data_IF_384525577633
#
_entry.id   IF_384525577633
#
_cell.length_a   1.000
_cell.length_b   1.000
_cell.length_c   1.000
_cell.angle_alpha   90.00
_cell.angle_beta   90.00
_cell.angle_gamma   90.00
#
_symmetry.space_group_name_H-M   'P 1'
#
loop_
_entity.id
_entity.type
_entity.pdbx_description
1 polymer ?
#
# COMPACT_ATOMS: atom_id res chain seq x y z
N UNK A 1 0.33 -5.64 -2.89
CA UNK A 1 -0.48 -6.90 -1.66
C UNK A 1 -0.73 -6.55 -0.30
N UNK A 2 0.12 -5.48 0.19
CA UNK A 2 -0.02 -4.80 1.49
C UNK A 2 -1.09 -3.44 1.64
N UNK A 3 -1.87 -3.13 -0.03
CA UNK A 3 -2.84 -2.64 0.28
C UNK A 3 -4.00 -2.86 0.31
N UNK A 4 -3.94 -4.30 -0.31
CA UNK A 4 -5.55 -5.18 -0.45
C UNK A 4 -5.78 -5.57 1.26
N UNK A 5 -5.09 -5.99 1.43
CA UNK A 5 -5.15 -6.28 3.46
C UNK A 5 -5.46 -5.06 4.40
N UNK A 6 -5.36 -3.74 3.70
CA UNK A 6 -6.08 -2.35 4.50
C UNK A 6 -7.51 -2.38 3.83
N UNK A 7 -8.21 -3.46 3.25
CA UNK A 7 -8.99 -2.58 2.16
C UNK A 7 -9.97 -4.08 2.17
N UNK A 8 -11.69 -3.53 2.67
CA UNK A 8 -13.05 -4.65 2.38
C UNK A 8 -12.76 -5.52 1.24
N UNK A 9 -13.04 -6.37 1.44
CA UNK A 9 -13.42 -7.48 0.01
C UNK A 9 -14.14 -7.34 -0.88
N UNK A 10 -14.93 -5.73 -0.61
CA UNK A 10 -15.24 -5.23 -1.93
C UNK A 10 -14.45 -4.56 -2.71
N UNK A 11 -13.24 -4.33 -2.68
CA UNK A 11 -11.92 -4.22 -3.37
C UNK A 11 -11.18 -4.68 -3.98
N UNK A 12 -11.21 -5.03 -5.06
CA UNK A 12 -9.74 -5.93 -5.80
C UNK A 12 -8.69 -5.02 -5.90
N UNK A 13 -8.15 -5.56 -5.36
CA UNK A 13 -6.42 -4.82 -5.73
C UNK A 13 -5.76 -5.28 -6.76
N UNK A 14 -5.30 -5.04 -7.84
CA UNK A 14 -4.86 -5.49 -9.17
C UNK A 14 -3.33 -4.64 -9.59
N UNK A 15 -2.41 -5.41 -8.80
CA UNK A 15 -1.36 -5.04 -8.71
C UNK A 15 -0.40 -4.70 -9.83
N UNK A 16 -0.02 -4.05 -10.37
CA UNK A 16 1.30 -3.99 -11.87
C UNK A 16 2.42 -3.16 -11.58
N UNK A 17 2.22 -2.78 -10.41
CA UNK A 17 3.69 -2.68 -9.91
C UNK A 17 4.62 -3.23 -10.18
N UNK A 18 6.13 -2.74 -10.64
CA UNK A 18 7.35 -3.58 -10.86
C UNK A 18 8.69 -2.56 -10.32
N UNK A 19 9.14 -3.38 -9.44
CA UNK A 19 10.30 -3.24 -8.91
C UNK A 19 11.70 -2.87 -10.01
N UNK A 20 11.98 -1.52 -9.64
CA UNK A 20 13.18 -0.92 -10.32
C UNK A 20 12.63 0.17 -11.88
N UNK A 21 11.34 -0.01 -11.70
CA UNK A 21 10.83 1.03 -13.18
C UNK A 21 10.75 2.33 -12.61
N UNK A 22 11.37 3.19 -13.91
CA UNK A 22 10.60 4.35 -13.49
C UNK A 22 9.86 5.02 -14.50
N UNK A 23 8.79 5.69 -14.52
CA UNK A 23 7.74 6.42 -15.21
C UNK A 23 8.47 5.82 -16.91
N UNK A 24 9.35 5.45 -17.37
CA UNK A 24 10.25 6.01 -18.63
C UNK A 24 10.01 4.34 -19.12
N UNK A 25 10.57 3.58 -18.00
CA UNK A 25 10.98 2.18 -18.65
C UNK A 25 9.61 1.13 -18.19
N UNK A 26 8.77 2.08 -17.65
CA UNK A 26 7.27 1.25 -17.42
C UNK A 26 6.73 0.94 -18.69
N UNK A 27 6.09 2.80 -19.40
CA UNK A 27 6.34 3.19 -20.45
C UNK A 27 6.93 2.46 -21.71
N UNK A 28 8.18 2.02 -22.06
CA UNK A 28 8.87 1.43 -23.17
C UNK A 28 8.85 -0.06 -23.52
N UNK A 29 8.73 -0.65 -21.47
CA UNK A 29 8.23 -2.07 -21.31
C UNK A 29 7.04 -2.27 -21.49
N UNK A 30 6.28 -1.18 -22.01
CA UNK A 30 4.52 -1.90 -22.53
C UNK A 30 3.56 -2.25 -21.18
N UNK A 31 4.00 -1.58 -20.13
CA UNK A 31 3.30 -2.07 -18.80
C UNK A 31 2.68 -1.22 -18.26
N UNK A 32 2.59 0.17 -18.96
CA UNK A 32 1.70 1.05 -19.11
C UNK A 32 0.26 0.30 -20.19
N UNK A 33 0.67 0.06 -21.28
CA UNK A 33 -0.16 -0.71 -22.39
C UNK A 33 -1.06 -1.64 -21.45
N UNK A 34 -0.41 -2.74 -20.36
CA UNK A 34 -1.28 -3.85 -20.07
C UNK A 34 -2.53 -3.32 -18.65
N UNK A 35 -1.38 -1.98 -18.18
CA UNK A 35 -2.25 -1.78 -17.16
C UNK A 35 -4.13 -1.15 -17.62
N UNK A 36 -3.63 -0.16 -19.00
CA UNK A 36 -4.86 0.51 -20.08
C UNK A 36 -6.03 -0.37 -20.34
N UNK A 37 -5.16 -1.85 -20.70
CA UNK A 37 -6.10 -3.15 -21.11
C UNK A 37 -7.46 -3.64 -20.34
N UNK A 38 -7.12 -3.27 -18.95
CA UNK A 38 -7.78 -3.64 -17.78
C UNK A 38 -8.68 -2.68 -17.13
N UNK A 39 -8.26 -1.48 -17.14
CA UNK A 39 -8.92 -0.14 -16.61
C UNK A 39 -10.37 -0.37 -17.15
N UNK A 40 -11.37 -0.47 -16.23
CA UNK A 40 -12.96 -0.36 -16.56
C UNK A 40 -13.56 1.34 -15.83
N UNK A 41 -14.61 2.05 -16.64
CA UNK A 41 -14.83 3.34 -16.19
C UNK A 41 -15.67 3.20 -14.17
N UNK A 42 -14.80 4.08 -13.97
CA UNK A 42 -14.73 4.02 -12.11
C UNK A 42 -14.06 3.52 -11.40
N UNK A 43 -13.03 2.70 -12.04
CA UNK A 43 -11.59 2.60 -11.53
C UNK A 43 -10.92 3.36 -11.16
N UNK A 44 -10.32 2.87 -9.74
CA UNK A 44 -9.12 4.05 -9.11
C UNK A 44 -7.84 3.82 -9.57
N UNK A 45 -7.19 4.50 -10.04
CA UNK A 45 -5.53 4.02 -10.74
C UNK A 45 -4.97 5.32 -9.96
N UNK A 46 -3.91 3.91 -8.83
CA UNK A 46 -3.07 4.81 -8.11
C UNK A 46 -1.77 4.48 -8.87
N UNK A 47 -1.26 6.02 -9.31
CA UNK A 47 0.16 6.19 -10.05
C UNK A 47 1.46 6.90 -8.94
N UNK A 48 2.49 5.65 -8.69
CA UNK A 48 3.73 6.00 -7.67
C UNK A 48 5.04 6.03 -8.90
N UNK A 49 5.45 7.01 -8.83
CA UNK A 49 7.11 6.81 -9.59
C UNK A 49 7.86 7.93 -9.09
N UNK A 50 8.61 8.12 -9.22
CA UNK A 50 9.89 8.64 -9.01
C UNK A 50 11.20 8.22 -8.38
N UNK A 51 11.73 7.17 -7.71
CA UNK A 51 12.30 6.87 -7.25
C UNK A 51 13.37 5.55 -8.23
N UNK A 52 13.22 5.43 -9.28
CA UNK A 52 14.01 5.03 -10.34
C UNK A 52 13.84 6.14 -11.32
N UNK A 53 13.21 7.21 -11.46
CA UNK A 53 12.98 8.51 -12.47
C UNK A 53 14.15 8.86 -12.04
N UNK A 54 14.69 9.38 -10.95
CA UNK A 54 15.85 10.08 -10.54
C UNK A 54 17.37 9.71 -10.59
N UNK A 55 17.48 8.30 -11.37
CA UNK A 55 18.84 7.60 -11.53
C UNK A 55 19.45 8.15 -12.65
N UNK A 56 20.40 8.36 -12.44
CA UNK A 56 21.26 8.55 -14.01
C UNK A 56 21.45 7.68 -14.95
N UNK A 57 20.59 6.64 -14.49
CA UNK A 57 20.66 5.51 -15.64
C UNK A 57 19.66 5.77 -16.79
N UNK A 58 20.30 6.34 -18.46
CA UNK A 58 19.42 6.99 -19.09
C UNK A 58 18.22 5.82 -19.87
N UNK A 59 18.41 4.48 -19.32
CA UNK A 59 17.01 3.62 -19.49
C UNK A 59 16.34 3.96 -18.14
N UNK A 60 16.21 4.88 -17.16
CA UNK A 60 15.51 4.94 -16.45
C UNK A 60 15.19 6.36 -16.03
N UNK A 61 16.28 7.34 -16.37
CA UNK A 61 16.12 8.81 -15.77
C UNK A 61 14.82 9.67 -17.26
N UNK A 62 14.22 10.50 -15.86
CA UNK A 62 13.35 11.65 -16.81
C UNK A 62 13.87 12.79 -15.54
N UNK A 63 13.62 13.58 -16.34
CA UNK A 63 13.81 15.12 -15.74
C UNK A 63 12.48 15.88 -15.21
N UNK A 64 12.41 15.94 -13.53
CA UNK A 64 11.38 16.47 -13.57
C UNK A 64 11.15 18.11 -14.03
N UNK A 65 9.94 18.78 -14.30
CA UNK A 65 9.59 19.77 -15.11
C UNK A 65 9.40 19.41 -16.60
N UNK A 66 9.55 18.47 -17.05
CA UNK A 66 9.84 18.18 -18.35
C UNK A 66 9.30 16.75 -18.65
N UNK A 67 10.32 15.74 -18.85
CA UNK A 67 10.02 14.28 -19.04
C UNK A 67 9.15 13.35 -18.32
N UNK A 68 9.60 13.68 -16.68
CA UNK A 68 9.33 12.91 -16.03
C UNK A 68 6.96 13.39 -15.86
N UNK A 69 7.28 14.52 -15.92
CA UNK A 69 5.84 15.40 -15.83
C UNK A 69 4.82 15.02 -17.23
N UNK A 70 5.41 15.07 -18.15
CA UNK A 70 5.06 14.89 -19.36
C UNK A 70 4.77 13.28 -19.23
N UNK A 71 5.46 12.00 -18.62
CA UNK A 71 4.84 11.23 -18.56
C UNK A 71 3.81 10.59 -17.18
N UNK A 72 3.92 11.59 -16.32
CA UNK A 72 2.22 11.90 -15.45
C UNK A 72 1.33 12.40 -15.92
N UNK A 73 1.41 13.34 -17.19
CA UNK A 73 0.36 13.79 -17.35
C UNK A 73 -0.14 12.71 -18.65
N UNK A 74 0.64 11.91 -19.08
CA UNK A 74 0.26 10.84 -20.42
C UNK A 74 -0.70 9.76 -19.16
N UNK A 75 -0.28 9.11 -18.42
CA UNK A 75 -0.87 8.34 -17.21
C UNK A 75 -2.20 8.79 -16.82
N UNK A 76 -2.06 10.31 -16.47
CA UNK A 76 -3.41 10.70 -15.95
C UNK A 76 -4.31 10.70 -17.08
N UNK A 77 -3.95 11.69 -18.08
CA UNK A 77 -4.93 11.72 -19.55
C UNK A 77 -5.62 10.27 -20.28
N UNK A 78 -4.38 9.34 -20.17
CA UNK A 78 -5.25 7.95 -20.47
C UNK A 78 -5.84 6.99 -19.95
N UNK A 79 -5.43 7.11 -18.43
CA UNK A 79 -6.52 6.65 -17.29
C UNK A 79 -7.92 7.21 -17.34
N UNK A 80 -7.96 8.72 -17.65
CA UNK A 80 -9.05 9.38 -17.76
C UNK A 80 -10.05 8.86 -19.33
N UNK A 81 -9.49 8.45 -20.23
CA UNK A 81 -9.68 8.11 -21.55
C UNK A 81 -10.50 6.72 -21.52
N UNK A 82 -9.89 5.64 -20.27
CA UNK A 82 -10.31 4.50 -20.01
C UNK A 82 -11.61 4.72 -19.32
N UNK A 83 -12.06 6.22 -19.00
CA UNK A 83 -13.55 6.22 -17.55
C UNK A 83 -12.66 5.90 -16.18
N UNK A 84 -11.33 5.44 -16.27
CA UNK A 84 -10.90 5.40 -14.65
C UNK A 84 -10.26 6.68 -14.40
N UNK A 85 -9.98 6.71 -12.58
CA UNK A 85 -9.86 7.84 -12.10
C UNK A 85 -8.71 7.59 -11.62
N UNK A 86 -7.75 8.76 -11.64
CA UNK A 86 -6.29 8.73 -11.80
C UNK A 86 -5.96 9.37 -10.41
N UNK A 87 -5.19 8.44 -9.29
CA UNK A 87 -4.72 9.33 -8.07
C UNK A 87 -3.13 9.13 -8.03
N UNK A 88 -2.38 10.30 -7.97
CA UNK A 88 -0.96 10.34 -8.08
C UNK A 88 -0.26 10.57 -6.61
N UNK A 89 0.58 10.17 -6.35
CA UNK A 89 1.63 9.97 -5.24
C UNK A 89 2.78 10.65 -5.83
N UNK A 90 3.52 10.65 -4.27
CA UNK A 90 4.85 11.36 -4.28
C UNK A 90 6.11 10.11 -3.85
N UNK A 91 6.97 9.95 -3.81
CA UNK A 91 7.84 8.95 -3.67
C UNK A 91 7.39 9.05 -2.33
N UNK A 92 7.78 7.97 -1.29
CA UNK A 92 7.82 7.79 0.57
C UNK A 92 9.27 8.27 0.52
N UNK A 93 9.47 8.72 2.10
CA UNK A 93 11.13 8.67 2.04
C UNK A 93 12.03 7.70 2.32
N UNK A 94 13.35 8.10 1.85
CA UNK A 94 14.00 7.23 2.64
C UNK A 94 14.76 7.63 3.82
N UNK A 95 15.20 6.27 4.55
CA UNK A 95 15.47 6.80 6.05
C UNK A 95 16.84 7.16 6.35
N UNK A 96 17.55 8.42 5.45
CA UNK A 96 18.55 9.06 5.65
C UNK A 96 18.54 9.87 6.84
N UNK A 97 18.93 9.64 7.95
CA UNK A 97 19.21 10.54 8.69
C UNK A 97 20.31 11.30 8.82
N UNK A 98 20.45 12.65 8.92
CA UNK A 98 21.41 13.55 8.99
C UNK A 98 22.45 13.05 10.02
N UNK A 99 23.82 12.46 9.83
CA UNK A 99 25.04 12.31 10.62
C UNK A 99 26.07 13.50 10.91
N UNK A 100 26.13 13.47 12.51
CA UNK A 100 27.04 14.82 12.48
C UNK A 100 28.65 14.79 12.51
N UNK A 101 29.54 15.28 12.97
CA UNK A 101 30.95 14.79 12.57
C UNK A 101 31.54 13.96 13.51
N UNK A 102 30.64 13.65 14.70
CA UNK A 102 31.01 12.43 15.53
C UNK A 102 30.25 11.17 15.53
N UNK A 103 29.94 11.10 14.38
CA UNK A 103 29.33 9.72 13.67
C UNK A 103 27.87 9.80 14.08
N UNK A 104 27.54 10.48 15.09
CA UNK A 104 25.80 10.62 15.76
C UNK A 104 24.33 10.99 15.05
N UNK A 105 24.05 10.38 14.25
CA UNK A 105 22.58 10.40 13.86
C UNK A 105 21.50 11.44 14.91
N UNK A 106 21.38 12.45 13.74
CA UNK A 106 20.30 13.46 14.36
C UNK A 106 18.99 13.11 14.02
N UNK A 107 18.21 14.21 14.76
CA UNK A 107 16.74 14.00 14.30
C UNK A 107 16.18 14.33 12.99
N UNK A 108 16.96 14.95 12.51
CA UNK A 108 16.67 15.44 10.75
C UNK A 108 17.03 14.61 9.61
N UNK A 109 16.31 14.05 8.89
CA UNK A 109 15.98 13.23 7.44
C UNK A 109 16.48 14.24 6.40
N UNK A 110 17.40 13.52 5.33
CA UNK A 110 17.44 14.19 4.15
C UNK A 110 16.83 14.27 3.02
N UNK A 111 16.13 15.06 3.29
CA UNK A 111 15.94 14.80 1.31
C UNK A 111 17.11 14.40 0.30
N UNK A 112 16.24 13.37 -0.27
CA UNK A 112 17.21 12.44 -1.42
C UNK A 112 15.87 12.79 -2.62
N UNK A 113 15.44 13.62 -3.09
CA UNK A 113 14.16 12.94 -3.88
C UNK A 113 14.72 14.40 -4.56
N UNK A 114 14.77 15.70 -4.09
CA UNK A 114 14.36 16.70 -4.83
C UNK A 114 13.38 17.44 -5.27
N UNK A 115 13.14 17.55 -6.64
CA UNK A 115 11.92 18.00 -7.26
C UNK A 115 11.17 16.78 -7.67
N UNK A 116 11.66 15.90 -8.05
CA UNK A 116 10.50 14.61 -8.25
C UNK A 116 9.66 14.47 -7.16
N UNK A 117 9.36 14.79 -5.49
CA UNK A 117 8.19 15.03 -5.08
C UNK A 117 7.35 16.01 -5.06
N UNK A 118 7.81 16.98 -6.32
CA UNK A 118 7.19 18.45 -6.38
C UNK A 118 5.95 18.14 -7.76
N UNK A 119 6.67 17.22 -8.55
CA UNK A 119 6.06 16.63 -9.87
C UNK A 119 4.85 16.33 -9.95
N UNK A 120 4.43 15.52 -8.83
CA UNK A 120 3.00 14.82 -8.90
C UNK A 120 2.33 15.74 -7.94
N UNK A 121 2.54 16.57 -7.41
CA UNK A 121 1.73 17.54 -6.89
C UNK A 121 1.16 18.49 -7.95
N UNK A 122 2.42 18.90 -8.75
CA UNK A 122 1.86 19.97 -9.80
C UNK A 122 0.90 19.76 -10.58
N UNK A 123 1.57 18.31 -11.00
CA UNK A 123 0.51 17.51 -12.02
C UNK A 123 -0.70 17.01 -11.93
N UNK A 124 -0.93 16.98 -10.33
CA UNK A 124 -2.44 17.13 -9.54
C UNK A 124 -3.03 18.08 -10.03
N UNK A 125 -2.39 19.49 -9.52
CA UNK A 125 -3.11 20.61 -9.65
C UNK A 125 -3.46 20.92 -11.07
N UNK A 126 -2.86 20.79 -11.63
CA UNK A 126 -2.56 21.40 -13.28
C UNK A 126 -4.26 20.41 -13.76
N UNK A 127 -3.88 18.98 -13.26
CA UNK A 127 -5.00 17.98 -14.06
C UNK A 127 -6.51 17.79 -13.13
N UNK A 128 -6.49 18.50 -12.22
CA UNK A 128 -7.57 18.53 -10.80
C UNK A 128 -8.22 17.03 -10.73
N UNK A 129 -6.84 16.07 -10.13
CA UNK A 129 -6.88 14.83 -9.65
C UNK A 129 -6.45 14.61 -8.22
N UNK A 130 -6.59 13.90 -7.04
CA UNK A 130 -6.43 13.69 -6.17
C UNK A 130 -4.82 13.37 -6.16
N UNK A 131 -4.26 14.30 -5.48
CA UNK A 131 -2.92 14.03 -4.43
C UNK A 131 -2.73 13.50 -3.23
N UNK A 132 -1.87 12.70 -3.11
CA UNK A 132 -1.67 11.76 -2.20
C UNK A 132 0.05 11.95 -1.51
N UNK A 133 0.63 13.14 -0.41
CA UNK A 133 1.58 12.90 -0.85
C UNK A 133 2.49 12.35 1.01
N UNK A 134 2.59 10.69 -0.22
CA UNK A 134 3.25 9.80 0.20
C UNK A 134 4.97 10.26 1.07
N UNK A 135 5.58 11.25 0.54
CA UNK A 135 6.60 11.79 1.64
C UNK A 135 6.42 12.17 2.67
N UNK A 136 5.40 12.95 3.09
CA UNK A 136 5.38 13.80 4.69
C UNK A 136 4.90 12.69 5.39
N UNK A 137 3.76 11.73 4.56
CA UNK A 137 3.60 10.85 5.59
C UNK A 137 4.43 9.67 6.36
N UNK A 138 5.44 9.76 5.28
CA UNK A 138 6.24 8.32 5.48
C UNK A 138 7.33 9.06 6.60
N UNK A 139 7.83 10.39 6.24
CA UNK A 139 8.69 11.30 6.79
C UNK A 139 8.19 11.88 8.14
N UNK A 140 7.00 12.00 8.46
CA UNK A 140 6.59 12.08 9.60
C UNK A 140 6.11 11.07 10.49
N UNK A 141 5.64 9.81 10.03
CA UNK A 141 6.77 8.76 10.53
C UNK A 141 7.74 7.94 11.15
N UNK A 142 8.95 8.20 10.38
CA UNK A 142 10.48 7.79 10.48
C UNK A 142 10.64 9.00 11.19
N UNK A 143 10.49 10.12 11.20
CA UNK A 143 11.15 11.24 11.84
C UNK A 143 10.40 11.28 13.38
N UNK A 144 9.38 10.43 13.68
CA UNK A 144 8.84 10.29 14.90
C UNK A 144 9.61 9.27 15.62
N UNK A 145 10.21 8.46 14.57
CA UNK A 145 10.44 6.73 15.29
C UNK A 145 11.83 7.05 15.88
N UNK A 146 12.48 8.15 15.07
CA UNK A 146 14.19 8.10 15.36
C UNK A 146 15.07 7.51 14.14
N UNK A 147 16.01 8.07 14.71
CA UNK A 147 17.20 7.14 13.89
C UNK A 147 17.37 5.72 14.14
N UNK A 148 17.09 4.81 15.31
CA UNK A 148 17.35 3.92 15.74
C UNK A 148 15.86 2.83 15.11
N UNK A 149 14.87 3.06 16.28
CA UNK A 149 13.68 2.68 15.72
C UNK A 149 12.80 2.70 14.90
N UNK A 150 13.13 3.36 13.66
CA UNK A 150 12.97 3.43 12.49
C UNK A 150 13.15 2.31 11.36
N UNK A 151 14.63 1.51 11.65
CA UNK A 151 15.20 0.17 11.39
C UNK A 151 14.11 -0.68 11.30
N UNK A 152 13.06 -1.01 12.13
CA UNK A 152 12.13 -1.98 12.85
C UNK A 152 11.36 -1.72 11.09
N UNK A 153 11.32 -0.99 10.32
CA UNK A 153 10.27 -0.57 9.37
C UNK A 153 10.77 -1.23 8.13
N UNK A 154 12.46 -0.80 7.68
CA UNK A 154 12.95 -1.19 6.59
C UNK A 154 13.94 -2.60 6.82
N UNK A 155 14.70 -2.99 5.22
CA UNK A 155 15.46 -3.87 5.46
C UNK A 155 16.56 -3.80 5.94
N UNK A 156 15.97 -3.72 6.85
CA UNK A 156 17.60 -4.31 8.22
C UNK A 156 17.81 -4.97 8.96
N UNK A 157 18.22 -6.24 7.88
CA UNK A 157 18.21 -7.88 8.63
C UNK A 157 19.63 -7.95 8.28
N UNK A 158 20.15 -9.12 9.18
CA UNK A 158 21.57 -9.58 9.10
C UNK A 158 22.73 -8.41 8.41
N UNK A 159 23.15 -8.88 8.22
CA UNK A 159 24.40 -7.56 7.37
C UNK A 159 23.43 -6.66 6.57
N UNK A 160 22.50 -6.78 5.90
CA UNK A 160 21.80 -5.74 5.16
C UNK A 160 21.45 -4.71 5.33
N UNK A 161 21.48 -3.38 5.24
CA UNK A 161 21.47 -2.24 5.98
C UNK A 161 21.08 -1.44 4.89
N UNK A 162 19.87 -1.81 4.67
CA UNK A 162 18.55 -0.88 3.03
C UNK A 162 17.98 -0.05 3.58
N UNK A 163 17.69 1.62 3.92
CA UNK A 163 17.41 2.53 4.50
C UNK A 163 16.11 3.23 3.01
N UNK A 164 16.16 2.12 2.19
CA UNK A 164 14.96 2.55 1.18
C UNK A 164 13.85 1.52 1.03
N UNK A 165 14.28 0.14 1.24
CA UNK A 165 13.05 -0.66 1.13
C UNK A 165 12.65 -0.87 2.61
N UNK A 166 10.87 -1.43 2.49
CA UNK A 166 10.35 -1.58 3.67
C UNK A 166 10.68 -3.25 3.88
N UNK A 167 10.19 -3.16 4.97
CA UNK A 167 10.29 -4.78 5.32
C UNK A 167 8.62 -4.91 5.51
N UNK A 168 8.02 -6.10 5.61
CA UNK A 168 6.90 -6.47 5.80
C UNK A 168 6.00 -5.35 7.21
N UNK A 169 6.34 -5.50 8.22
CA UNK A 169 5.98 -4.81 9.42
C UNK A 169 5.80 -3.01 8.42
N UNK A 170 6.90 -2.87 8.03
CA UNK A 170 6.70 -1.35 7.76
C UNK A 170 5.75 -1.56 6.23
N UNK A 171 5.80 -2.03 5.66
CA UNK A 171 4.94 -2.43 4.32
C UNK A 171 3.48 -2.05 4.62
N UNK A 172 3.15 -2.95 5.96
CA UNK A 172 1.97 -2.50 6.70
C UNK A 172 1.30 -1.14 7.00
N UNK A 173 2.21 -0.76 7.56
CA UNK A 173 2.34 0.22 8.54
C UNK A 173 2.03 1.66 7.61
N UNK A 174 2.74 1.56 6.49
CA UNK A 174 2.97 2.70 5.72
C UNK A 174 1.85 2.39 4.49
N UNK A 175 1.10 1.18 4.47
CA UNK A 175 -0.09 1.02 3.52
C UNK A 175 -1.35 1.32 4.25
N UNK A 176 -1.52 1.36 5.78
CA UNK A 176 -2.26 1.83 6.28
C UNK A 176 -2.38 3.07 6.40
N UNK A 177 -1.21 3.90 6.68
CA UNK A 177 -1.25 5.25 6.63
C UNK A 177 -1.95 5.80 5.06
N UNK A 178 -1.03 4.93 4.02
CA UNK A 178 -1.68 5.58 2.73
C UNK A 178 -3.19 5.96 2.33
N UNK A 179 -3.87 4.23 2.89
CA UNK A 179 -4.64 4.35 2.64
C UNK A 179 -5.93 5.37 3.32
N UNK A 180 -5.72 5.69 4.58
CA UNK A 180 -6.27 6.16 5.92
C UNK A 180 -6.32 7.52 4.90
N UNK A 181 -5.09 8.33 4.54
CA UNK A 181 -5.43 9.37 3.30
C UNK A 181 -5.83 9.30 2.32
N UNK A 182 -5.36 8.45 1.85
CA UNK A 182 -6.71 8.50 0.57
C UNK A 182 -8.30 8.18 1.03
N UNK A 183 -8.56 7.70 2.25
CA UNK A 183 -10.50 7.82 2.08
C UNK A 183 -10.40 8.99 2.91
N UNK A 184 -9.57 10.02 3.47
CA UNK A 184 -9.77 11.50 3.49
C UNK A 184 -10.31 12.33 2.30
N UNK A 185 -9.74 11.95 1.27
CA UNK A 185 -9.36 12.84 -0.31
C UNK A 185 -10.94 11.56 -0.97
N UNK A 186 -10.99 11.02 -0.62
CA UNK A 186 -11.67 10.27 -1.61
C UNK A 186 -12.73 8.83 -0.48
N UNK A 187 -13.71 9.75 0.03
CA UNK A 187 -14.96 9.10 0.31
C UNK A 187 -15.61 7.69 0.40
N UNK A 188 -15.68 7.55 -0.95
CA UNK A 188 -16.35 6.06 -1.12
C UNK A 188 -15.13 4.88 -1.03
N UNK A 189 -13.71 5.04 -1.26
CA UNK A 189 -12.50 4.22 -0.76
C UNK A 189 -12.54 4.43 0.36
N UNK A 190 -12.85 5.62 1.37
CA UNK A 190 -12.70 5.55 2.83
C UNK A 190 -13.69 4.76 3.35
N UNK A 191 -14.79 4.40 3.29
CA UNK A 191 -15.89 3.54 3.07
C UNK A 191 -15.25 1.89 3.37
N UNK A 192 -14.48 2.06 2.38
CA UNK A 192 -13.62 0.30 2.10
C UNK A 192 -12.32 0.11 2.90
N UNK A 193 -12.09 0.71 3.74
CA UNK A 193 -10.93 0.77 4.47
C UNK A 193 -11.34 -0.11 5.62
N UNK A 194 -10.60 -1.10 5.97
CA UNK A 194 -10.83 -2.04 6.76
C UNK A 194 -10.35 -1.71 8.55
N UNK A 195 -11.61 -2.11 9.14
CA UNK A 195 -10.87 -1.64 10.62
C UNK A 195 -11.18 -2.43 11.50
N UNK A 196 -10.43 -3.58 11.30
CA UNK A 196 -9.98 -5.05 11.94
C UNK A 196 -8.40 -4.87 11.73
N UNK A 197 -7.78 -5.72 12.65
CA UNK A 197 -6.23 -6.43 12.64
C UNK A 197 -6.25 -7.41 11.74
N UNK A 198 -6.72 -8.41 11.91
CA UNK A 198 -7.36 -9.70 10.81
C UNK A 198 -8.61 -9.55 10.51
N UNK A 199 -9.09 -10.36 9.76
CA UNK A 199 -10.44 -10.61 9.07
C UNK A 199 -10.32 -12.56 8.97
N UNK A 200 -11.42 -13.09 9.29
CA UNK A 200 -11.78 -14.55 8.86
C UNK A 200 -12.81 -14.41 7.88
N UNK A 201 -12.65 -15.63 7.52
CA UNK A 201 -13.82 -15.71 5.96
C UNK A 201 -13.26 -17.19 4.91
N UNK A 202 -14.42 -17.90 5.37
CA UNK A 202 -14.48 -19.11 4.82
C UNK A 202 -14.62 -19.46 3.56
N UNK A 203 -14.59 -18.20 2.53
CA UNK A 203 -14.64 -17.97 1.40
C UNK A 203 -12.75 -17.35 0.71
N UNK A 204 -11.95 -17.26 1.67
CA UNK A 204 -10.69 -16.64 1.14
C UNK A 204 -10.50 -15.71 1.07
N UNK A 205 -11.71 -14.65 1.25
CA UNK A 205 -11.97 -12.91 1.52
C UNK A 205 -10.84 -13.03 2.50
N UNK A 206 -10.84 -13.25 3.75
CA UNK A 206 -9.85 -12.95 4.97
C UNK A 206 -8.40 -13.47 5.01
N UNK A 207 -7.96 -12.99 5.89
CA UNK A 207 -6.25 -12.97 6.20
C UNK A 207 -6.50 -14.64 6.84
N UNK A 208 -7.77 -15.43 6.92
CA UNK A 208 -7.66 -16.82 7.53
C UNK A 208 -8.84 -17.25 7.40
N UNK A 209 -8.95 -18.35 6.92
CA UNK A 209 -10.04 -19.57 6.51
C UNK A 209 -10.99 -19.97 8.25
N UNK A 210 -10.21 -19.82 9.24
CA UNK A 210 -10.78 -20.50 10.76
C UNK A 210 -10.69 -19.76 11.93
N UNK A 211 -11.39 -19.41 12.59
CA UNK A 211 -10.51 -18.30 13.97
C UNK A 211 -9.46 -19.15 14.45
N UNK A 212 -9.59 -20.48 14.70
CA UNK A 212 -8.58 -20.97 15.10
C UNK A 212 -7.18 -20.77 14.74
N UNK A 213 -6.58 -21.18 13.13
CA UNK A 213 -6.14 -20.47 12.65
C UNK A 213 -5.37 -19.10 13.27
N UNK A 214 -6.16 -18.01 13.02
CA UNK A 214 -6.26 -16.45 13.58
C UNK A 214 -5.48 -16.71 14.61
N UNK A 215 -6.15 -17.44 15.65
CA UNK A 215 -5.82 -17.42 16.98
C UNK A 215 -4.33 -17.78 17.33
N UNK A 216 -4.25 -18.97 16.67
CA UNK A 216 -2.56 -19.41 16.78
C UNK A 216 -2.04 -18.22 16.53
N UNK A 217 -2.11 -17.54 15.21
CA UNK A 217 -0.71 -16.77 14.46
C UNK A 217 -0.65 -15.35 15.28
N UNK A 218 -1.38 -14.93 15.95
CA UNK A 218 -2.12 -13.75 16.57
C UNK A 218 -1.05 -13.31 17.80
N UNK A 219 0.01 -12.28 17.89
CA UNK A 219 1.10 -12.29 18.87
C UNK A 219 -0.10 -12.25 20.50
N UNK A 220 0.52 -12.95 21.52
CA UNK A 220 -0.17 -12.89 22.62
C UNK A 220 0.33 -11.49 23.26
N UNK A 221 0.90 -10.57 22.55
CA UNK A 221 1.51 -8.96 23.52
C UNK A 221 0.71 -8.22 22.43
N UNK A 222 -0.25 -7.19 23.06
CA UNK A 222 -1.12 -6.39 22.85
C UNK A 222 -2.60 -6.62 22.70
N UNK A 223 -3.47 -5.37 22.28
CA UNK A 223 -4.60 -5.31 21.84
C UNK A 223 -4.71 -6.05 20.30
N UNK A 224 -5.85 -6.73 20.16
CA UNK A 224 -6.02 -6.69 18.82
C UNK A 224 -7.30 -6.99 18.52
N UNK A 225 -7.68 -6.53 17.03
CA UNK A 225 -9.63 -6.82 16.81
C UNK A 225 -9.71 -8.12 15.63
N UNK A 226 -10.28 -8.76 15.60
CA UNK A 226 -10.88 -10.08 14.98
C UNK A 226 -12.04 -9.68 13.87
N UNK A 227 -12.32 -9.76 13.09
CA UNK A 227 -13.12 -9.88 12.27
C UNK A 227 -13.70 -11.27 11.92
N UNK A 228 -14.88 -11.54 12.26
CA UNK A 228 -15.35 -12.95 11.75
C UNK A 228 -16.21 -12.52 10.30
N UNK A 229 -16.28 -12.87 9.34
CA UNK A 229 -17.71 -13.04 8.22
C UNK A 229 -18.47 -13.51 8.81
N UNK A 230 -19.38 -13.47 8.39
CA UNK A 230 -20.77 -14.14 7.71
C UNK A 230 -20.18 -15.33 6.83
N UNK A 231 -20.65 -16.73 7.29
CA UNK A 231 -20.25 -18.04 6.76
C UNK A 231 -20.43 -18.73 7.76
N UNK A 232 -20.42 -20.15 7.34
CA UNK A 232 -20.24 -21.39 8.15
C UNK A 232 -18.45 -22.22 8.76
N UNK A 233 -18.80 -21.98 9.95
CA UNK A 233 -17.48 -22.51 10.60
C UNK A 233 -17.54 -23.29 11.38
N UNK A 234 -16.56 -24.17 11.50
CA UNK A 234 -15.86 -25.27 12.55
C UNK A 234 -16.53 -25.19 14.04
N UNK A 235 -16.40 -25.68 14.81
CA UNK A 235 -16.66 -25.39 16.22
C UNK A 235 -16.09 -24.31 16.27
N UNK A 236 -16.75 -23.57 17.56
CA UNK A 236 -16.08 -22.06 17.88
C UNK A 236 -15.26 -22.53 19.09
N UNK A 237 -13.63 -22.50 18.48
CA UNK A 237 -12.88 -22.36 19.70
C UNK A 237 -12.65 -21.66 20.97
N UNK A 238 -12.27 -22.30 21.98
CA UNK A 238 -12.71 -21.75 23.03
C UNK A 238 -11.34 -20.71 23.45
N UNK A 239 -12.30 -19.48 23.87
CA UNK A 239 -11.05 -18.40 23.70
C UNK A 239 -10.78 -17.88 24.70
N UNK A 240 -9.76 -17.17 25.61
CA UNK A 240 -9.73 -16.94 27.09
C UNK A 240 -8.80 -15.68 27.17
N UNK A 241 -8.09 -15.14 25.46
CA UNK A 241 -7.50 -13.76 25.73
C UNK A 241 -8.05 -12.67 25.39
N UNK A 242 -8.28 -11.63 27.34
CA UNK A 242 -9.23 -10.69 26.83
C UNK A 242 -8.63 -9.78 26.14
N UNK A 243 -7.46 -9.96 25.85
CA UNK A 243 -6.76 -8.67 24.55
C UNK A 243 -7.29 -8.57 23.18
N UNK A 244 -7.42 -9.52 22.54
CA UNK A 244 -8.18 -9.99 21.75
C UNK A 244 -9.93 -9.72 21.37
N UNK A 245 -9.98 -8.75 21.05
CA UNK A 245 -11.69 -8.33 20.45
C UNK A 245 -12.35 -9.23 19.27
N UNK A 246 -13.08 -9.90 19.49
CA UNK A 246 -13.64 -11.04 18.44
C UNK A 246 -14.78 -9.87 18.13
N UNK A 247 -15.26 -9.98 16.75
CA UNK A 247 -16.59 -9.58 16.11
C UNK A 247 -17.17 -10.21 15.52
N UNK A 248 -18.22 -10.62 15.22
CA UNK A 248 -18.71 -11.43 14.01
C UNK A 248 -19.65 -10.89 13.81
N UNK A 249 -20.12 -10.96 11.97
CA UNK A 249 -20.44 -10.49 11.39
C UNK A 249 -22.07 -10.94 11.23
N UNK A 250 -23.32 -10.37 10.79
CA UNK A 250 -24.88 -10.80 11.26
C UNK A 250 -24.32 -12.21 10.29
N UNK A 251 -24.94 -13.38 10.20
CA UNK A 251 -24.77 -14.90 9.76
C UNK A 251 -23.38 -15.93 10.05
N UNK A 252 -22.96 -15.32 10.81
CA UNK A 252 -21.93 -15.98 11.52
C UNK A 252 -22.59 -17.24 11.85
N UNK A 253 -21.94 -18.50 11.71
CA UNK A 253 -22.74 -19.88 12.30
C UNK A 253 -21.48 -20.63 12.90
N UNK A 254 -21.55 -21.04 13.83
CA UNK A 254 -20.93 -22.11 14.72
C UNK A 254 -21.13 -23.44 14.52
N UNK A 255 -20.52 -24.78 13.75
CA UNK A 255 -21.40 -25.74 13.72
C UNK A 255 -20.00 -26.76 14.03
N UNK A 256 -20.13 -28.14 13.97
CA UNK A 256 -19.21 -29.80 14.37
C UNK A 256 -18.17 -29.92 12.20
N UNK A 257 -18.94 -28.74 11.49
CA UNK A 257 -17.79 -29.25 10.14
C UNK A 257 -18.32 -27.80 9.54
N UNK A 258 -16.91 -27.71 8.81
CA UNK A 258 -17.16 -26.06 8.03
C UNK A 258 -17.32 -26.43 6.63
N UNK A 259 -18.08 -25.74 5.34
CA UNK A 259 -18.97 -26.03 4.42
C UNK A 259 -18.31 -24.81 3.94
N UNK A 260 -17.71 -25.13 2.84
CA UNK A 260 -17.32 -23.66 1.81
C UNK A 260 -18.52 -23.47 0.77
N UNK A 261 -18.32 -22.25 0.83
CA UNK A 261 -19.65 -21.89 -0.03
C UNK A 261 -19.05 -20.54 -0.94
N UNK A 262 -18.79 -20.66 -2.00
CA UNK A 262 -18.65 -19.76 -3.40
C UNK A 262 -19.49 -18.68 -3.21
N UNK A 263 -19.32 -17.33 -3.48
CA UNK A 263 -20.22 -16.43 -4.11
C UNK A 263 -19.45 -15.53 -4.48
N UNK A 264 -19.96 -15.02 -5.82
CA UNK A 264 -19.14 -14.37 -6.68
C UNK A 264 -19.64 -12.83 -5.96
N UNK A 265 -18.37 -11.76 -5.98
CA UNK A 265 -18.92 -10.95 -5.47
C UNK A 265 -18.59 -9.93 -6.32
N UNK A 266 -19.55 -8.72 -6.37
CA UNK A 266 -19.55 -7.40 -7.21
C UNK A 266 -18.27 -6.82 -6.86
N UNK A 267 -17.40 -6.13 -7.45
CA UNK A 267 -16.50 -5.61 -7.12
C UNK A 267 -15.90 -4.51 -7.46
N UNK A 268 -15.14 -3.58 -6.22
CA UNK A 268 -14.62 -2.21 -7.27
C UNK A 268 -12.88 -2.68 -7.48
N UNK A 269 -12.49 -2.08 -8.61
CA UNK A 269 -11.34 -2.67 -9.02
C UNK A 269 -10.21 -1.54 -8.83
N UNK A 270 -9.30 -1.27 -8.12
CA UNK A 270 -8.58 -0.48 -7.59
C UNK A 270 -6.89 -1.01 -8.50
N UNK A 271 -6.81 -0.30 -9.45
CA UNK A 271 -5.37 -0.78 -10.49
C UNK A 271 -3.92 0.11 -9.93
N UNK A 272 -2.88 -0.53 -9.16
CA UNK A 272 -1.67 -0.01 -8.53
C UNK A 272 -0.64 -0.13 -10.05
N UNK A 273 -0.39 1.27 -9.78
CA UNK A 273 0.50 1.28 -11.17
C UNK A 273 1.77 1.94 -10.12
N UNK A 274 2.59 1.05 -10.01
CA UNK A 274 3.82 1.42 -8.88
C UNK A 274 5.19 1.14 -9.85
N UNK A 275 5.86 1.89 -10.13
CA UNK A 275 7.32 1.92 -10.11
C UNK A 275 8.17 1.45 -9.15
N UNK A 276 7.70 1.49 -8.03
CA UNK A 276 8.98 1.77 -6.68
C UNK A 276 8.64 0.18 -6.12
N UNK A 277 9.45 -0.41 -5.22
CA UNK A 277 9.60 -2.18 -5.10
C UNK A 277 9.07 -1.99 -3.68
N UNK A 278 9.13 -1.15 -2.92
CA UNK A 278 7.87 -0.64 -1.82
C UNK A 278 6.70 -1.08 -1.41
N UNK A 279 6.07 -0.57 -3.02
CA UNK A 279 4.22 -1.02 -3.00
C UNK A 279 4.29 -2.57 -3.58
N UNK A 280 5.51 -2.92 -3.64
CA UNK A 280 4.77 -4.04 -4.63
C UNK A 280 5.25 -5.37 -3.67
N UNK A 281 5.46 -4.94 -2.50
CA UNK A 281 5.76 -6.10 -1.44
C UNK A 281 6.88 -7.17 -1.94
N UNK A 282 8.30 -6.83 -1.38
CA UNK A 282 8.88 -8.08 -1.27
C UNK A 282 8.71 -8.72 -0.51
N UNK A 283 8.08 -10.39 -0.41
CA UNK A 283 8.12 -10.80 0.55
C UNK A 283 8.81 -11.86 0.42
N UNK A 284 9.72 -12.28 1.28
CA UNK A 284 10.08 -13.51 1.73
C UNK A 284 9.79 -13.70 2.82
#
# INVERSE_FOLDING_TARGET
MMLAGCLTDRVIVDNHAASGRSTKSFINEKRWERVLDRIQPGDYVFIQFGHNDEKEDPKLHTEPGTTFDDNLRKFVAETRSKGGIPVLFNSMVRRKFYCNENGLYTDSLIDTHGDYLLSPKRIAEEKGVVFIDMNKITHDLVKQMGPEKSKELFMWVGKRKDDTHLNIKGARIVASLAIEEVGKKIPALGKEIRRYDYVVATDGSGDFFTLEEALEMIPLKGKCTVLVRSGQYGPKPPFVNKKIKITEEKGVSWGSSAAHAEKPLKNLDLYLCVGQSNMAGRGK
#
